data_IF_902654137517
#
_entry.id   IF_902654137517
#
_cell.length_a   1.000
_cell.length_b   1.000
_cell.length_c   1.000
_cell.angle_alpha   90.00
_cell.angle_beta   90.00
_cell.angle_gamma   90.00
#
_symmetry.space_group_name_H-M   'P 1'
#
loop_
_entity.id
_entity.type
_entity.pdbx_description
1 polymer ?
#
# COMPACT_ATOMS: atom_id res chain seq x y z
N UNK A 1 0.57 3.29 -24.61
CA UNK A 1 0.94 3.22 -23.46
C UNK A 1 0.99 5.06 -23.06
N UNK A 2 0.04 5.91 -22.55
CA UNK A 2 0.43 6.96 -22.55
C UNK A 2 1.46 7.06 -21.45
N UNK A 3 2.53 7.38 -21.15
CA UNK A 3 3.50 7.61 -19.78
C UNK A 3 3.30 8.69 -19.33
N UNK A 4 2.67 9.00 -18.20
CA UNK A 4 2.10 9.91 -17.33
C UNK A 4 3.66 10.55 -16.68
N UNK A 5 4.40 11.33 -17.37
CA UNK A 5 5.64 12.62 -17.25
C UNK A 5 4.40 13.75 -16.89
N UNK A 6 4.71 14.61 -15.85
CA UNK A 6 4.14 15.54 -15.51
C UNK A 6 5.00 16.64 -14.88
N UNK A 7 5.20 17.69 -14.75
CA UNK A 7 5.77 18.80 -14.44
C UNK A 7 5.05 19.33 -13.29
N UNK A 8 5.72 19.43 -11.71
CA UNK A 8 5.80 20.42 -10.94
C UNK A 8 6.60 21.30 -9.91
N UNK A 9 5.84 22.48 -9.54
CA UNK A 9 7.08 23.16 -8.95
C UNK A 9 7.26 22.70 -7.42
N UNK A 10 8.37 22.40 -7.20
CA UNK A 10 8.98 21.50 -6.36
C UNK A 10 9.76 22.17 -5.76
N UNK A 11 9.88 22.48 -4.17
CA UNK A 11 10.83 23.55 -3.20
C UNK A 11 12.12 22.45 -3.19
N UNK A 12 13.01 23.42 -4.01
CA UNK A 12 14.77 22.84 -4.27
C UNK A 12 15.74 23.02 -3.38
N UNK A 13 16.56 22.57 -2.99
CA UNK A 13 17.89 22.53 -1.99
C UNK A 13 18.09 24.15 -1.30
N UNK A 14 18.16 24.70 -2.23
CA UNK A 14 18.29 26.13 -2.42
C UNK A 14 17.20 27.27 -1.47
N UNK A 15 15.98 27.07 -1.52
CA UNK A 15 14.63 27.48 -1.06
C UNK A 15 13.78 27.94 -2.12
N UNK A 16 14.23 27.69 -3.37
CA UNK A 16 13.41 28.23 -4.65
C UNK A 16 12.28 27.18 -5.31
N UNK A 17 11.68 27.79 -5.79
CA UNK A 17 10.45 26.94 -6.37
C UNK A 17 10.96 26.63 -7.96
N UNK A 18 10.86 25.18 -8.17
CA UNK A 18 11.51 24.75 -9.38
C UNK A 18 11.08 24.00 -10.04
N UNK A 19 10.42 24.41 -11.72
CA UNK A 19 9.71 23.32 -12.51
C UNK A 19 10.43 21.81 -12.28
N UNK A 20 10.09 20.91 -11.92
CA UNK A 20 10.57 19.85 -12.02
C UNK A 20 9.41 18.46 -12.40
N UNK A 21 10.43 17.60 -13.17
CA UNK A 21 9.53 16.28 -14.17
C UNK A 21 9.52 15.22 -12.79
N UNK A 22 8.14 15.12 -12.95
CA UNK A 22 7.39 14.27 -12.00
C UNK A 22 7.11 12.90 -13.13
N UNK A 23 7.06 12.10 -12.20
CA UNK A 23 5.99 10.59 -12.90
C UNK A 23 5.83 9.84 -11.88
N UNK A 24 4.41 8.56 -12.16
CA UNK A 24 3.67 7.78 -11.72
C UNK A 24 4.97 6.97 -10.93
N UNK A 25 5.21 6.23 -10.10
CA UNK A 25 5.42 5.40 -9.77
C UNK A 25 6.09 3.92 -10.64
N UNK A 26 4.94 3.35 -11.37
CA UNK A 26 5.20 2.77 -12.78
C UNK A 26 6.32 3.31 -13.66
N UNK A 27 5.68 3.90 -14.38
CA UNK A 27 6.67 5.40 -15.00
C UNK A 27 7.68 4.49 -14.58
N UNK A 28 8.44 5.42 -13.59
CA UNK A 28 9.79 5.46 -12.56
C UNK A 28 10.37 4.43 -13.18
N UNK A 29 9.22 3.58 -12.70
CA UNK A 29 10.35 2.23 -12.47
C UNK A 29 10.76 1.13 -13.79
N UNK A 30 10.25 1.83 -14.85
CA UNK A 30 10.17 1.84 -16.13
C UNK A 30 11.00 1.97 -16.73
N UNK A 31 11.57 3.23 -16.09
CA UNK A 31 12.51 4.15 -16.74
C UNK A 31 13.91 3.87 -16.10
N UNK A 32 14.13 3.23 -15.14
CA UNK A 32 14.96 2.76 -14.42
C UNK A 32 15.24 1.49 -14.90
N UNK A 33 14.59 0.83 -15.14
CA UNK A 33 15.05 -0.92 -16.20
C UNK A 33 15.76 -0.58 -17.50
N UNK A 34 15.60 0.88 -17.79
CA UNK A 34 16.10 0.87 -19.72
C UNK A 34 17.59 1.99 -19.03
N UNK A 35 18.25 2.44 -17.78
CA UNK A 35 19.16 3.32 -17.37
C UNK A 35 20.68 2.10 -17.48
N UNK A 36 21.18 2.55 -18.50
CA UNK A 36 22.42 1.36 -19.21
C UNK A 36 23.69 2.01 -17.89
N UNK A 37 23.77 2.17 -16.90
CA UNK A 37 24.41 2.18 -16.05
C UNK A 37 24.78 1.19 -14.88
N UNK A 38 25.76 0.75 -14.21
CA UNK A 38 26.63 -0.33 -13.41
C UNK A 38 25.74 0.05 -11.89
N UNK A 39 25.31 1.48 -11.74
CA UNK A 39 24.85 1.92 -10.61
C UNK A 39 23.61 1.84 -10.53
N UNK A 40 22.47 1.44 -11.38
CA UNK A 40 20.78 1.17 -11.46
C UNK A 40 21.27 -0.45 -11.81
N UNK A 41 22.24 -1.72 -11.26
CA UNK A 41 22.39 -3.02 -11.60
C UNK A 41 21.33 -3.65 -10.15
N UNK A 42 22.09 -3.02 -8.79
CA UNK A 42 21.48 -3.45 -7.66
C UNK A 42 19.75 -2.91 -7.75
N UNK A 43 19.33 -2.13 -8.33
CA UNK A 43 17.92 -1.68 -8.26
C UNK A 43 17.20 -2.73 -9.37
N UNK A 44 18.03 -3.09 -10.37
CA UNK A 44 17.22 -3.92 -11.26
C UNK A 44 17.31 -5.58 -11.07
N UNK A 45 18.46 -5.79 -9.91
CA UNK A 45 18.12 -7.37 -9.57
C UNK A 45 16.88 -7.02 -8.41
N UNK A 46 16.75 -6.35 -7.54
CA UNK A 46 15.74 -6.08 -6.61
C UNK A 46 14.35 -6.07 -7.23
N UNK A 47 13.94 -5.63 -8.39
CA UNK A 47 13.11 -5.77 -9.54
C UNK A 47 12.62 -6.75 -9.89
N UNK A 48 13.45 -7.50 -10.67
CA UNK A 48 13.66 -9.29 -10.65
C UNK A 48 13.47 -9.82 -9.44
N UNK A 49 14.05 -9.62 -8.27
CA UNK A 49 13.39 -10.45 -7.17
C UNK A 49 12.31 -10.06 -6.72
N UNK A 50 11.31 -8.88 -6.22
CA UNK A 50 10.50 -8.29 -6.03
C UNK A 50 9.45 -9.29 -7.49
N UNK A 51 9.69 -9.46 -8.79
CA UNK A 51 8.64 -9.77 -9.71
C UNK A 51 8.91 -11.10 -9.63
N UNK A 52 9.80 -12.47 -8.98
CA UNK A 52 9.38 -13.51 -9.16
C UNK A 52 9.11 -13.68 -7.99
N UNK A 53 9.02 -13.18 -6.71
CA UNK A 53 8.40 -13.11 -6.13
C UNK A 53 6.83 -13.05 -5.48
N UNK A 54 6.66 -12.37 -6.54
CA UNK A 54 5.12 -12.08 -7.18
C UNK A 54 4.27 -12.79 -7.39
N UNK A 55 5.35 -13.91 -8.50
CA UNK A 55 4.88 -15.05 -9.46
C UNK A 55 5.09 -16.13 -8.66
N UNK A 56 6.06 -16.50 -7.32
CA UNK A 56 5.54 -17.47 -6.63
C UNK A 56 4.15 -17.35 -5.99
N UNK A 57 3.89 -16.00 -5.52
CA UNK A 57 2.70 -15.57 -4.33
C UNK A 57 1.42 -16.23 -5.51
N UNK A 58 1.56 -16.04 -6.82
CA UNK A 58 0.72 -16.35 -7.66
C UNK A 58 0.04 -17.46 -7.76
N UNK A 59 1.05 -18.56 -7.63
CA UNK A 59 1.30 -20.28 -7.22
C UNK A 59 1.09 -20.51 -5.76
N UNK A 60 1.16 -19.90 -5.20
CA UNK A 60 1.14 -20.33 -3.33
C UNK A 60 0.64 -18.75 -2.95
N UNK A 61 -0.31 -18.06 -2.77
CA UNK A 61 -0.91 -17.37 -2.03
C UNK A 61 -0.36 -17.00 -0.72
N UNK A 62 -0.61 -18.36 0.18
CA UNK A 62 0.13 -18.43 1.30
C UNK A 62 2.10 -17.18 1.90
N UNK A 63 2.21 -17.06 0.87
CA UNK A 63 3.42 -16.80 1.19
C UNK A 63 3.40 -14.93 0.83
N UNK A 64 2.43 -14.54 0.51
CA UNK A 64 2.01 -13.67 0.54
C UNK A 64 1.81 -12.99 1.74
N UNK A 65 0.91 -13.59 3.08
CA UNK A 65 0.76 -13.71 4.53
C UNK A 65 1.91 -13.81 4.92
N UNK A 66 2.45 -14.44 4.45
CA UNK A 66 3.79 -14.52 5.16
C UNK A 66 4.61 -13.42 5.25
N UNK A 67 4.93 -12.79 3.76
CA UNK A 67 5.50 -11.40 3.43
C UNK A 67 5.22 -10.39 4.54
N UNK A 68 3.48 -10.09 4.55
CA UNK A 68 3.04 -9.70 5.33
C UNK A 68 3.22 -9.55 6.91
N UNK A 69 3.42 -10.67 7.29
CA UNK A 69 3.72 -11.49 8.62
C UNK A 69 5.43 -10.74 9.32
N UNK A 70 6.27 -10.87 8.22
CA UNK A 70 7.69 -10.42 8.12
C UNK A 70 7.82 -8.99 8.16
N UNK A 71 6.90 -8.28 7.63
CA UNK A 71 6.57 -6.91 7.73
C UNK A 71 6.53 -6.21 8.53
N UNK A 72 5.59 -6.86 9.18
CA UNK A 72 4.84 -6.20 10.88
C UNK A 72 5.77 -6.13 11.57
N UNK A 73 6.98 -8.13 11.98
CA UNK A 73 7.95 -7.82 12.77
C UNK A 73 8.93 -7.21 12.16
N UNK A 74 9.49 -6.57 11.38
CA UNK A 74 10.33 -5.61 10.97
C UNK A 74 10.21 -4.30 11.70
N UNK A 75 8.47 -3.95 10.93
CA UNK A 75 8.57 -2.88 12.39
C UNK A 75 7.94 -3.02 13.42
N UNK A 76 8.41 -3.92 14.07
CA UNK A 76 8.57 -4.05 15.57
C UNK A 76 7.15 -4.79 16.56
N UNK A 77 6.37 -4.70 15.54
CA UNK A 77 5.19 -5.42 16.23
C UNK A 77 5.33 -6.47 16.75
N UNK A 78 5.09 -7.71 17.99
CA UNK A 78 5.01 -8.57 18.05
C UNK A 78 4.05 -9.66 17.92
N UNK A 79 4.16 -10.85 17.85
CA UNK A 79 3.39 -11.86 17.28
C UNK A 79 2.11 -11.71 17.62
N UNK A 80 1.50 -11.41 18.77
CA UNK A 80 -0.03 -11.51 19.50
C UNK A 80 -0.60 -10.54 18.71
N UNK A 81 -0.06 -9.36 18.41
CA UNK A 81 -0.61 -7.90 17.58
C UNK A 81 -0.86 -8.60 15.98
N UNK A 82 0.06 -8.81 15.43
CA UNK A 82 0.10 -9.49 14.43
C UNK A 82 -1.11 -10.78 14.07
N UNK A 83 -1.64 -11.10 14.93
CA UNK A 83 -2.27 -12.21 15.01
C UNK A 83 -3.94 -11.45 14.91
N UNK A 84 -4.29 -10.70 16.17
CA UNK A 84 -4.89 -9.69 15.71
C UNK A 84 -5.55 -8.92 14.33
N UNK A 85 -4.17 -8.36 14.44
CA UNK A 85 -4.15 -7.28 13.30
C UNK A 85 -4.81 -8.15 12.17
N UNK A 86 -4.16 -9.27 11.71
CA UNK A 86 -5.00 -9.98 10.70
C UNK A 86 -6.35 -10.52 10.74
N UNK A 87 -6.36 -10.80 11.58
CA UNK A 87 -8.39 -11.26 12.17
C UNK A 87 -9.28 -10.30 12.20
N UNK A 88 -8.67 -8.87 12.42
CA UNK A 88 -9.26 -7.44 12.47
C UNK A 88 -9.67 -6.94 11.11
N UNK A 89 -8.54 -7.20 10.09
CA UNK A 89 -8.97 -7.13 8.88
C UNK A 89 -9.41 -7.72 8.03
N UNK A 90 -9.53 -9.22 8.60
CA UNK A 90 -10.89 -9.76 7.48
C UNK A 90 -12.26 -9.99 8.07
N UNK A 91 -12.13 -9.33 9.38
CA UNK A 91 -13.46 -9.20 9.88
C UNK A 91 -14.14 -8.02 9.96
N UNK A 92 -13.05 -7.32 9.19
CA UNK A 92 -13.93 -5.65 8.98
C UNK A 92 -14.04 -5.76 7.31
N UNK A 93 -13.07 -6.61 6.03
CA UNK A 93 -13.87 -7.07 5.59
C UNK A 93 -14.91 -7.46 4.92
N UNK A 94 -15.45 -8.47 5.83
CA UNK A 94 -16.70 -9.39 6.21
C UNK A 94 -18.07 -7.91 6.46
N UNK A 95 -17.70 -7.35 7.71
CA UNK A 95 -18.71 -6.32 7.76
C UNK A 95 -18.55 -5.13 6.68
N UNK A 96 -17.89 -4.72 6.02
CA UNK A 96 -18.00 -3.66 4.68
C UNK A 96 -18.63 -4.32 3.55
N UNK A 97 -18.51 -5.51 2.90
CA UNK A 97 -18.94 -6.51 2.52
C UNK A 97 -20.43 -6.65 2.28
N UNK A 98 -20.49 -6.78 3.74
CA UNK A 98 -22.25 -6.80 4.34
C UNK A 98 -22.90 -5.80 3.90
N UNK A 99 -22.29 -4.69 4.12
CA UNK A 99 -23.08 -3.71 4.15
C UNK A 99 -23.17 -2.82 2.77
N UNK A 100 -22.37 -3.31 2.03
CA UNK A 100 -22.12 -3.24 0.46
C UNK A 100 -22.98 -3.70 -0.27
N UNK A 101 -23.13 -4.86 0.15
CA UNK A 101 -24.51 -6.25 -0.19
C UNK A 101 -26.16 -5.26 -0.03
N UNK A 102 -26.58 -4.55 1.44
CA UNK A 102 -27.21 -3.98 1.65
C UNK A 102 -27.49 -2.66 1.45
N UNK A 103 -26.73 -1.90 0.28
CA UNK A 103 -26.58 -1.13 -0.76
C UNK A 103 -26.16 0.19 0.09
N UNK A 104 -25.24 -0.06 0.64
CA UNK A 104 -24.41 1.09 1.74
C UNK A 104 -23.34 2.00 0.59
N UNK A 105 -23.35 2.95 0.50
CA UNK A 105 -22.23 3.42 -0.05
C UNK A 105 -21.26 3.95 1.03
N UNK A 106 -20.47 4.90 0.10
CA UNK A 106 -18.89 5.20 0.23
C UNK A 106 -18.92 5.74 1.58
N UNK A 107 -19.80 7.26 1.75
CA UNK A 107 -19.91 7.96 2.73
C UNK A 107 -20.59 7.24 4.06
N UNK A 108 -21.62 6.10 3.83
CA UNK A 108 -22.22 5.25 4.63
C UNK A 108 -21.59 4.74 5.33
N UNK A 109 -20.08 4.34 5.04
CA UNK A 109 -19.40 3.32 5.70
C UNK A 109 -18.29 4.02 6.70
N UNK A 110 -18.26 5.41 6.74
CA UNK A 110 -17.61 6.15 7.74
C UNK A 110 -18.84 6.51 9.21
N UNK A 111 -19.70 6.63 8.80
CA UNK A 111 -21.08 6.56 9.51
C UNK A 111 -21.33 5.14 10.39
N UNK A 112 -21.49 4.37 9.50
CA UNK A 112 -21.57 3.17 10.80
C UNK A 112 -20.69 2.58 11.22
N UNK A 113 -19.14 2.64 10.70
CA UNK A 113 -17.98 2.83 12.21
C UNK A 113 -17.69 3.71 12.84
N UNK A 114 -18.61 4.68 12.70
CA UNK A 114 -18.35 5.62 13.74
C UNK A 114 -19.87 5.52 14.80
N UNK A 115 -20.87 4.98 14.37
CA UNK A 115 -22.32 4.37 15.13
C UNK A 115 -21.45 3.44 15.89
N UNK A 116 -20.77 2.25 15.86
CA UNK A 116 -20.06 1.31 16.04
C UNK A 116 -19.31 1.84 17.65
N UNK A 117 -18.36 2.67 17.07
CA UNK A 117 -17.15 2.84 17.75
C UNK A 117 -18.23 3.39 19.05
N UNK A 118 -18.84 4.59 18.67
CA UNK A 118 -19.99 5.28 19.71
C UNK A 118 -20.30 4.04 20.70
N UNK A 119 -21.48 3.20 20.29
CA UNK A 119 -22.23 2.13 20.62
C UNK A 119 -21.19 1.33 21.41
N UNK A 120 -19.86 1.28 21.14
CA UNK A 120 -18.79 0.03 21.75
C UNK A 120 -17.93 0.44 23.10
N UNK A 121 -17.52 1.69 22.46
CA UNK A 121 -16.04 2.46 23.16
C UNK A 121 -16.99 3.87 23.75
N UNK A 122 -18.14 4.28 23.83
CA UNK A 122 -18.48 5.99 24.08
C UNK A 122 -17.29 6.82 23.55
N UNK A 123 -16.86 6.14 21.96
CA UNK A 123 -15.85 7.54 21.23
C UNK A 123 -16.21 7.85 19.88
N UNK A 124 -15.87 8.83 19.50
CA UNK A 124 -16.08 9.23 17.83
C UNK A 124 -14.69 8.80 17.28
N UNK A 125 -14.59 7.93 16.21
CA UNK A 125 -13.83 8.00 15.49
C UNK A 125 -13.43 9.36 14.45
N UNK A 126 -12.02 9.56 15.08
CA UNK A 126 -11.51 11.13 14.47
C UNK A 126 -11.22 10.51 12.81
#
# INVERSE_FOLDING_TARGET
MSEKIGQLKMLAKDGKMRLTDVADTKTLLRIIQTIPSPKAEPFKRWLAQVGSERLDEIVNPELAINRAKETYIRKGYDDSWIAQRLKSIDSRKELTDNWKERGAKDRDYAILTDEIYKSTFNMNTA
#
